data_IF_217199940274
#
_entry.id   IF_217199940274
#
_cell.length_a   1.000
_cell.length_b   1.000
_cell.length_c   1.000
_cell.angle_alpha   90.00
_cell.angle_beta   90.00
_cell.angle_gamma   90.00
#
_symmetry.space_group_name_H-M   'P 1'
#
loop_
_entity.id
_entity.type
_entity.pdbx_description
1 polymer ?
#
# COMPACT_ATOMS: atom_id res chain seq x y z
N UNK A 1 6.96 10.55 2.46
CA UNK A 1 5.91 10.61 2.18
C UNK A 1 5.19 10.90 0.86
N UNK A 2 4.91 9.54 -0.27
CA UNK A 2 4.68 10.20 -1.62
C UNK A 2 2.97 10.24 -1.93
N UNK A 3 2.77 11.08 -2.56
CA UNK A 3 1.47 11.67 -3.44
C UNK A 3 1.24 11.80 -4.78
N UNK A 4 0.23 11.47 -4.88
CA UNK A 4 -0.41 11.20 -6.34
C UNK A 4 -1.80 11.87 -6.66
N UNK A 5 -2.19 12.55 -8.03
CA UNK A 5 -3.02 13.07 -8.29
C UNK A 5 -3.46 11.52 -8.92
N UNK A 6 -5.01 11.13 -9.00
CA UNK A 6 -5.35 10.07 -9.96
C UNK A 6 -7.05 10.50 -9.96
N UNK A 7 -7.53 9.84 -11.02
CA UNK A 7 -8.45 9.86 -11.53
C UNK A 7 -9.54 8.68 -10.48
N UNK A 8 -10.55 8.91 -9.41
CA UNK A 8 -11.62 7.84 -9.12
C UNK A 8 -12.90 8.18 -9.63
N UNK A 9 -13.55 6.85 -9.98
CA UNK A 9 -14.47 6.31 -10.35
C UNK A 9 -15.36 5.89 -8.91
N UNK A 10 -16.52 6.72 -8.51
CA UNK A 10 -17.64 6.00 -7.39
C UNK A 10 -18.68 5.97 -7.51
N UNK A 11 -19.59 4.98 -7.34
CA UNK A 11 -21.61 5.27 -6.95
C UNK A 11 -21.53 5.94 -6.02
N UNK A 12 -22.66 6.56 -6.12
CA UNK A 12 -23.25 6.89 -4.46
C UNK A 12 -24.76 6.96 -5.07
N UNK A 13 -25.52 6.29 -3.91
CA UNK A 13 -26.73 6.28 -3.59
C UNK A 13 -27.39 7.62 -3.81
N UNK A 14 -28.65 7.62 -3.61
CA UNK A 14 -29.32 8.81 -4.05
C UNK A 14 -29.69 9.70 -2.28
N UNK A 15 -29.58 8.67 -1.75
CA UNK A 15 -29.92 8.96 -0.35
C UNK A 15 -28.92 9.36 0.17
N UNK A 16 -27.68 9.65 -0.02
CA UNK A 16 -26.01 10.06 0.19
C UNK A 16 -26.29 11.46 -0.73
N UNK A 17 -27.15 11.84 -1.67
CA UNK A 17 -26.86 13.11 -2.11
C UNK A 17 -27.45 14.31 -1.57
N UNK A 18 -26.95 14.79 -0.51
CA UNK A 18 -27.28 15.59 0.54
C UNK A 18 -26.47 17.03 0.58
N UNK A 19 -26.57 17.68 1.74
CA UNK A 19 -25.29 18.78 1.96
C UNK A 19 -24.11 17.63 2.36
N UNK A 20 -23.95 16.91 2.91
CA UNK A 20 -22.88 15.81 3.27
C UNK A 20 -22.44 15.80 1.83
N UNK A 21 -22.40 15.61 0.60
CA UNK A 21 -21.60 14.62 -0.56
C UNK A 21 -20.50 14.99 -0.74
N UNK A 22 -19.84 15.60 -0.13
CA UNK A 22 -18.22 15.68 -0.02
C UNK A 22 -17.56 14.70 1.06
N UNK A 23 -18.60 14.53 1.97
CA UNK A 23 -18.04 13.84 2.58
C UNK A 23 -18.45 12.08 2.26
N UNK A 24 -19.58 12.02 2.24
CA UNK A 24 -19.88 10.41 1.50
C UNK A 24 -19.03 10.38 0.29
N UNK A 25 -18.22 11.43 -0.81
CA UNK A 25 -17.86 11.15 -1.70
C UNK A 25 -16.44 10.28 -1.22
N UNK A 26 -16.02 11.26 -0.35
CA UNK A 26 -14.61 10.55 -0.17
C UNK A 26 -14.58 9.31 0.81
N UNK A 27 -15.51 9.05 1.70
CA UNK A 27 -15.55 7.81 2.27
C UNK A 27 -15.53 6.55 1.84
N UNK A 28 -16.67 6.87 0.13
CA UNK A 28 -16.81 5.82 -0.44
C UNK A 28 -15.46 5.81 -1.49
N UNK A 29 -14.74 6.91 -1.49
CA UNK A 29 -13.47 6.07 -2.65
C UNK A 29 -12.43 5.69 -1.45
N UNK A 30 -12.47 5.95 -0.29
CA UNK A 30 -11.63 5.67 0.47
C UNK A 30 -11.57 4.19 0.88
N UNK A 31 -13.57 3.45 0.61
CA UNK A 31 -13.30 2.31 0.83
C UNK A 31 -13.05 2.04 -0.31
N UNK A 32 -13.38 2.26 -1.54
CA UNK A 32 -12.89 1.57 -2.95
C UNK A 32 -11.30 1.34 -3.51
N UNK A 33 -10.48 2.30 -2.55
CA UNK A 33 -9.02 2.63 -3.47
C UNK A 33 -8.25 2.15 -2.38
N UNK A 34 -8.32 2.69 -0.88
CA UNK A 34 -7.44 1.94 -0.11
C UNK A 34 -6.96 0.56 0.09
N UNK A 35 -5.94 -0.06 -0.12
CA UNK A 35 -5.37 -1.26 -0.04
C UNK A 35 -5.00 -1.51 -1.41
N UNK A 36 -5.48 -1.41 -2.52
CA UNK A 36 -5.21 -1.08 -3.69
C UNK A 36 -4.36 -0.85 -4.29
N UNK A 37 -4.14 -2.20 -5.50
CA UNK A 37 -2.42 -2.01 -6.42
C UNK A 37 -2.18 -1.35 -7.68
N UNK A 38 -2.03 -0.33 -7.93
CA UNK A 38 -1.79 -0.35 -9.53
C UNK A 38 -0.42 -1.34 -10.24
N UNK A 39 -1.07 -1.88 -10.69
CA UNK A 39 -0.26 -3.22 -11.78
C UNK A 39 0.89 -2.19 -12.73
N UNK A 40 -0.02 -1.21 -13.30
CA UNK A 40 0.47 -0.27 -14.69
C UNK A 40 1.27 0.72 -13.85
N UNK A 41 1.37 0.90 -12.62
CA UNK A 41 2.29 2.02 -12.23
C UNK A 41 2.71 1.88 -10.90
N UNK A 42 2.48 0.46 -10.21
CA UNK A 42 3.74 -0.33 -9.85
C UNK A 42 3.46 0.36 -8.38
N UNK A 43 2.14 0.89 -7.81
CA UNK A 43 2.00 1.44 -6.60
C UNK A 43 0.95 0.94 -5.62
N UNK A 44 0.32 1.15 -4.18
CA UNK A 44 -0.32 1.09 -3.26
C UNK A 44 -0.40 1.92 -3.22
N UNK A 45 -2.31 2.42 -2.60
CA UNK A 45 -2.66 3.21 -2.06
C UNK A 45 -3.29 3.01 -0.71
N UNK A 46 -2.11 3.82 0.20
CA UNK A 46 -2.01 3.93 1.64
C UNK A 46 -3.23 4.72 2.03
N UNK A 47 -3.68 5.75 1.62
CA UNK A 47 -5.00 6.80 1.90
C UNK A 47 -5.28 7.81 0.70
N UNK A 48 -6.74 8.38 0.80
CA UNK A 48 -7.09 9.07 -0.20
C UNK A 48 -7.26 10.98 1.04
N UNK A 49 -6.41 11.32 0.39
CA UNK A 49 -5.84 12.82 1.02
C UNK A 49 -7.27 13.39 1.41
N UNK A 50 -8.18 13.72 -0.05
CA UNK A 50 -9.02 14.83 -0.42
C UNK A 50 -9.48 14.64 -1.91
N UNK A 51 -10.12 15.12 -1.97
CA UNK A 51 -11.09 15.25 -3.51
C UNK A 51 -11.22 16.59 -4.03
N UNK A 52 -9.77 17.17 -5.44
CA UNK A 52 -9.37 17.99 -5.51
C UNK A 52 -10.65 18.26 -6.42
N UNK A 53 -11.12 17.52 -7.42
CA UNK A 53 -12.22 18.19 -8.45
C UNK A 53 -13.13 17.32 -8.65
N UNK A 54 -14.45 17.58 -8.72
CA UNK A 54 -15.34 16.89 -9.56
C UNK A 54 -15.36 16.76 -11.00
N UNK A 55 -14.68 16.24 -11.64
CA UNK A 55 -15.11 16.09 -13.28
C UNK A 55 -16.12 16.02 -13.80
N UNK A 56 -16.54 14.82 -13.27
CA UNK A 56 -18.35 13.99 -14.17
C UNK A 56 -19.04 13.25 -13.62
N UNK A 57 -20.52 13.40 -13.91
CA UNK A 57 -21.10 12.28 -13.21
C UNK A 57 -22.14 11.49 -14.21
N UNK A 58 -22.44 10.80 -14.00
CA UNK A 58 -23.04 9.45 -14.78
C UNK A 58 -24.39 9.26 -13.63
N UNK A 59 -25.55 9.44 -14.26
CA UNK A 59 -26.81 9.00 -13.22
C UNK A 59 -27.11 7.40 -13.74
N UNK A 60 -27.40 6.45 -12.82
CA UNK A 60 -27.77 5.02 -13.36
C UNK A 60 -29.10 5.08 -12.68
N UNK A 61 -29.59 3.96 -13.86
CA UNK A 61 -31.46 3.82 -13.30
C UNK A 61 -31.62 2.83 -12.16
N UNK A 62 -30.57 2.49 -11.57
CA UNK A 62 -30.41 2.20 -9.83
C UNK A 62 -30.57 2.70 -9.01
N UNK A 63 -30.94 4.26 -8.94
CA UNK A 63 -30.81 5.27 -8.12
C UNK A 63 -29.23 5.09 -7.82
N UNK A 64 -28.57 4.74 -8.74
CA UNK A 64 -26.70 5.16 -8.02
C UNK A 64 -26.38 6.63 -9.12
N UNK A 65 -25.69 7.25 -8.66
CA UNK A 65 -24.79 7.70 -9.43
C UNK A 65 -23.30 8.04 -9.28
N UNK A 66 -22.90 8.14 -10.36
CA UNK A 66 -21.31 7.66 -10.81
C UNK A 66 -20.64 8.90 -11.07
N UNK A 67 -20.11 9.19 -10.00
CA UNK A 67 -18.97 10.30 -9.82
C UNK A 67 -17.64 9.89 -10.62
N UNK A 68 -16.56 10.88 -11.20
CA UNK A 68 -15.36 10.55 -11.62
C UNK A 68 -14.73 12.17 -10.56
N UNK A 69 -13.68 11.96 -10.14
CA UNK A 69 -13.40 12.56 -9.50
C UNK A 69 -11.82 13.07 -9.23
N UNK A 70 -10.97 13.62 -9.16
CA UNK A 70 -9.63 13.85 -9.31
C UNK A 70 -9.41 14.03 -7.67
N UNK A 71 -8.43 12.85 -7.40
CA UNK A 71 -8.16 12.98 -5.76
C UNK A 71 -6.29 12.89 -5.87
N UNK A 72 -6.34 13.49 -4.87
CA UNK A 72 -5.22 13.16 -4.24
C UNK A 72 -4.98 12.38 -3.12
N UNK A 73 -3.89 11.21 -3.28
CA UNK A 73 -3.64 10.22 -2.64
C UNK A 73 -2.35 10.12 -2.60
N UNK A 74 -1.82 9.63 -1.19
CA UNK A 74 -0.49 8.89 -0.57
C UNK A 74 -0.34 7.56 -1.13
N UNK A 75 0.99 6.98 -1.33
CA UNK A 75 1.16 6.24 -2.02
C UNK A 75 2.07 5.00 -1.61
N UNK A 76 2.51 4.18 -1.91
CA UNK A 76 3.71 3.32 -1.17
C UNK A 76 4.12 2.63 -3.25
N UNK A 77 5.14 3.60 -3.66
CA UNK A 77 5.76 2.59 -4.74
C UNK A 77 6.47 1.62 -4.01
N UNK A 78 6.09 0.55 -5.24
CA UNK A 78 6.39 -0.86 -5.69
C UNK A 78 7.68 -0.79 -6.77
N UNK A 79 7.66 -0.29 -7.30
CA UNK A 79 9.02 -0.46 -8.62
C UNK A 79 9.87 -0.62 -8.33
N UNK A 80 11.06 -1.33 -8.63
CA UNK A 80 12.29 -2.02 -8.95
C UNK A 80 13.24 -0.74 -8.24
N UNK A 81 14.46 -0.90 -7.33
CA UNK A 81 15.21 0.31 -7.02
C UNK A 81 13.96 1.23 -6.15
N UNK A 82 13.35 1.88 -5.88
CA UNK A 82 12.73 1.88 -4.81
C UNK A 82 12.96 2.04 -3.18
N UNK A 83 13.26 2.46 -2.22
CA UNK A 83 13.46 2.09 -0.71
C UNK A 83 12.66 2.16 -0.03
N UNK A 84 12.31 0.84 0.26
CA UNK A 84 10.54 0.68 1.46
C UNK A 84 11.03 0.44 3.18
N UNK A 85 10.36 1.05 4.14
CA UNK A 85 10.77 1.12 5.21
C UNK A 85 9.41 -0.12 5.90
N UNK A 86 9.72 -1.51 6.51
CA UNK A 86 8.66 -2.12 7.10
C UNK A 86 8.94 -2.94 7.85
N UNK A 87 8.33 -3.52 8.75
CA UNK A 87 8.79 -4.44 9.81
C UNK A 87 8.95 -5.82 9.55
N UNK A 88 9.79 -6.27 9.80
CA UNK A 88 10.77 -7.46 9.25
C UNK A 88 9.76 -8.90 10.43
N UNK A 89 9.67 -9.81 9.52
CA UNK A 89 9.12 -11.40 10.11
C UNK A 89 9.79 -12.26 9.45
N UNK A 90 10.62 -13.46 10.33
CA UNK A 90 11.65 -14.06 9.74
C UNK A 90 11.54 -15.43 10.07
N UNK A 91 10.96 -16.19 8.99
CA UNK A 91 10.38 -17.17 8.67
C UNK A 91 11.96 -18.39 7.89
N UNK A 92 11.34 -18.94 9.29
CA UNK A 92 12.81 -20.10 9.67
C UNK A 92 13.61 -20.62 8.66
N UNK A 93 14.72 -20.19 7.90
CA UNK A 93 15.17 -20.87 6.80
C UNK A 93 14.59 -20.55 5.31
N UNK A 94 13.87 -20.63 5.03
CA UNK A 94 12.90 -19.88 3.82
C UNK A 94 13.45 -18.06 3.45
N UNK A 95 13.15 -17.63 4.42
CA UNK A 95 13.89 -16.09 3.86
C UNK A 95 13.28 -14.90 5.67
N UNK A 96 13.02 -14.16 4.70
CA UNK A 96 12.26 -12.74 5.67
C UNK A 96 11.00 -11.80 4.88
N UNK A 97 9.74 -11.64 5.54
CA UNK A 97 8.84 -11.29 5.24
C UNK A 97 8.89 -9.94 5.47
N UNK A 98 9.09 -8.74 4.49
CA UNK A 98 8.86 -7.45 5.03
C UNK A 98 6.87 -6.89 4.86
N UNK A 99 6.85 -6.22 6.29
CA UNK A 99 5.34 -5.86 6.40
C UNK A 99 5.18 -4.30 6.08
N UNK A 100 4.53 -3.46 5.00
CA UNK A 100 4.90 -2.05 5.06
C UNK A 100 4.30 -1.77 5.99
N UNK A 101 4.17 -0.27 6.54
CA UNK A 101 3.42 -0.29 7.29
C UNK A 101 1.91 -0.20 7.31
N UNK A 102 1.16 0.09 8.16
CA UNK A 102 -0.31 -0.35 8.04
C UNK A 102 -0.23 -2.03 7.25
N UNK A 103 0.84 -2.38 7.05
CA UNK A 103 0.68 -4.24 6.41
C UNK A 103 -0.07 -4.43 5.80
N UNK A 104 -0.45 -3.00 4.72
CA UNK A 104 -1.00 -3.04 3.14
C UNK A 104 -0.21 -3.99 2.50
N UNK A 105 1.32 -3.63 2.35
CA UNK A 105 2.18 -4.86 1.59
C UNK A 105 2.99 -5.46 2.41
N UNK A 106 3.31 -6.85 1.32
CA UNK A 106 4.13 -7.67 2.42
C UNK A 106 4.73 -8.21 1.41
N UNK A 107 6.36 -7.80 1.30
CA UNK A 107 7.35 -8.40 0.48
C UNK A 107 8.47 -9.90 1.03
N UNK A 108 8.83 -10.61 0.38
CA UNK A 108 9.25 -12.09 0.69
C UNK A 108 10.75 -11.90 0.12
N UNK A 109 11.66 -11.92 0.87
CA UNK A 109 13.22 -11.66 0.64
C UNK A 109 13.25 -13.34 0.79
N UNK A 110 14.01 -13.93 -0.16
CA UNK A 110 14.36 -15.47 -0.40
C UNK A 110 15.76 -15.56 0.55
N UNK A 111 15.71 -16.45 1.41
CA UNK A 111 16.95 -16.73 2.05
C UNK A 111 18.52 -16.61 1.07
N UNK A 112 18.28 -17.71 -0.43
CA UNK A 112 19.38 -17.61 -1.11
C UNK A 112 19.63 -16.21 -1.33
N UNK A 113 18.80 -14.90 -1.53
CA UNK A 113 19.24 -13.62 -1.74
C UNK A 113 20.05 -12.96 -0.66
N UNK A 114 19.07 -13.46 0.82
CA UNK A 114 20.09 -12.35 1.88
C UNK A 114 21.29 -13.44 2.07
N UNK A 115 22.01 -14.43 1.55
CA UNK A 115 22.53 -14.89 1.85
C UNK A 115 24.19 -14.58 1.06
N UNK A 116 23.57 -13.98 -0.50
CA UNK A 116 24.36 -13.64 -1.39
C UNK A 116 24.96 -12.03 -0.67
N UNK A 117 24.48 -11.83 -0.40
CA UNK A 117 24.80 -10.20 0.66
C UNK A 117 25.51 -10.01 1.35
N UNK A 118 25.89 -11.13 1.93
CA UNK A 118 27.19 -11.43 2.98
C UNK A 118 26.76 -11.27 4.59
N UNK A 119 25.15 -12.19 4.65
CA UNK A 119 24.68 -12.16 6.02
C UNK A 119 24.61 -13.60 6.03
N UNK A 120 24.37 -14.26 7.57
CA UNK A 120 24.50 -15.70 7.92
C UNK A 120 22.97 -15.73 8.20
N UNK A 121 22.31 -17.08 8.46
CA UNK A 121 21.12 -17.09 9.26
C UNK A 121 21.76 -17.75 10.41
N UNK A 122 21.27 -17.44 11.59
CA UNK A 122 21.47 -18.10 12.81
C UNK A 122 20.06 -18.89 13.39
N UNK A 123 20.17 -20.52 13.48
CA UNK A 123 18.83 -21.22 12.93
C UNK A 123 18.40 -21.00 14.81
N UNK A 124 19.55 -20.92 15.61
CA UNK A 124 18.91 -21.02 17.35
C UNK A 124 17.87 -19.95 17.66
N UNK A 125 19.06 -18.89 17.26
CA UNK A 125 18.50 -17.04 17.78
C UNK A 125 17.01 -16.87 16.24
N UNK A 126 17.18 -17.55 15.59
CA UNK A 126 15.94 -17.15 14.37
C UNK A 126 16.24 -15.75 14.09
N UNK A 127 18.15 -15.51 13.46
CA UNK A 127 18.03 -14.27 13.08
C UNK A 127 18.89 -14.18 12.42
N UNK A 128 19.50 -13.00 11.51
CA UNK A 128 20.39 -12.68 9.96
C UNK A 128 21.37 -12.07 10.91
N UNK A 129 22.75 -12.70 10.77
CA UNK A 129 24.12 -11.52 11.02
C UNK A 129 24.80 -11.39 9.60
N UNK A 130 25.22 -10.61 10.01
CA UNK A 130 26.31 -10.05 8.89
C UNK A 130 27.67 -10.55 9.53
N UNK A 131 28.39 -11.47 8.64
CA UNK A 131 29.54 -12.41 8.13
C UNK A 131 30.85 -11.41 8.55
N UNK A 132 30.71 -9.83 8.41
CA UNK A 132 31.25 -8.75 8.69
C UNK A 132 32.01 -8.91 10.01
N UNK A 133 31.08 -8.43 10.87
CA UNK A 133 31.16 -7.67 12.21
C UNK A 133 30.28 -8.20 13.03
N UNK A 134 29.71 -9.47 12.81
CA UNK A 134 28.52 -10.44 13.38
C UNK A 134 27.75 -9.52 14.43
N UNK A 135 26.79 -8.39 13.46
CA UNK A 135 25.82 -7.63 13.89
C UNK A 135 24.50 -8.40 13.32
N UNK A 136 23.53 -8.26 14.50
CA UNK A 136 22.00 -8.48 13.71
C UNK A 136 21.89 -7.41 13.27
N UNK A 137 21.39 -8.19 12.08
CA UNK A 137 21.10 -7.32 10.57
C UNK A 137 19.23 -7.37 10.96
N UNK A 138 18.96 -8.48 10.87
CA UNK A 138 17.29 -8.80 10.81
C UNK A 138 16.40 -10.04 12.20
N UNK A 139 16.07 -9.43 12.66
CA UNK A 139 15.20 -10.32 13.52
C UNK A 139 13.43 -9.87 13.43
N UNK A 140 13.06 -11.04 14.66
CA UNK A 140 11.47 -10.88 14.45
C UNK A 140 11.32 -9.71 15.71
N UNK A 141 10.50 -8.89 14.72
CA UNK A 141 9.78 -7.36 16.00
C UNK A 141 8.82 -8.47 17.32
#
# INVERSE_FOLDING_TARGET
MTTKRITCTVPLHSSKLDENIDNHLLQEIKNKYIKTYNKQDEYYILDVKRVLKISNYISNANSLTIFRTLCEVEILPMNIGVWMTGTCEIARGAGIFVHSPNRIAKVFIKHDNIVKSGVTYSSPLNIYINDTDNTTVFKTD
#
